data_IF_911181304620
#
_entry.id   IF_911181304620
#
_cell.length_a   1.000
_cell.length_b   1.000
_cell.length_c   1.000
_cell.angle_alpha   90.00
_cell.angle_beta   90.00
_cell.angle_gamma   90.00
#
_symmetry.space_group_name_H-M   'P 1'
#
loop_
_entity.id
_entity.type
_entity.pdbx_description
1 polymer ?
#
# COMPACT_ATOMS: atom_id res chain seq x y z
N UNK A 1 13.97 -5.51 -10.14
CA UNK A 1 14.28 -6.30 -11.05
C UNK A 1 15.52 -5.07 -11.44
N UNK A 2 14.76 -4.17 -11.73
CA UNK A 2 15.66 -3.06 -12.61
C UNK A 2 16.54 -2.39 -11.88
N UNK A 3 16.79 -2.97 -10.61
CA UNK A 3 17.95 -1.82 -9.77
C UNK A 3 19.18 -2.85 -10.22
N UNK A 4 19.03 -4.46 -10.01
CA UNK A 4 20.02 -5.26 -10.29
C UNK A 4 20.70 -5.17 -11.52
N UNK A 5 19.47 -4.87 -12.60
CA UNK A 5 20.22 -4.58 -14.17
C UNK A 5 20.83 -3.49 -13.64
N UNK A 6 20.69 -2.30 -13.30
CA UNK A 6 21.16 -1.05 -13.30
C UNK A 6 22.12 -0.62 -12.47
N UNK A 7 22.77 -1.58 -11.40
CA UNK A 7 24.03 -2.00 -10.71
C UNK A 7 24.94 -2.73 -11.95
N UNK A 8 24.49 -3.75 -12.44
CA UNK A 8 25.25 -4.61 -13.17
C UNK A 8 25.68 -3.38 -14.58
N UNK A 9 24.91 -2.96 -15.08
CA UNK A 9 25.54 -1.79 -16.44
C UNK A 9 26.39 -0.88 -15.69
N UNK A 10 25.76 -0.28 -14.69
CA UNK A 10 26.94 0.94 -14.06
C UNK A 10 28.07 0.33 -13.80
N UNK A 11 28.77 -1.11 -13.69
CA UNK A 11 30.10 -1.53 -13.75
C UNK A 11 30.79 -1.02 -15.26
N UNK A 12 29.63 -1.16 -16.48
CA UNK A 12 30.20 -0.77 -17.73
C UNK A 12 30.22 0.90 -17.97
N UNK A 13 28.71 1.47 -17.75
CA UNK A 13 28.81 2.62 -17.82
C UNK A 13 28.22 3.47 -16.89
N UNK A 14 28.74 4.55 -16.39
CA UNK A 14 28.87 5.20 -14.51
C UNK A 14 27.53 6.23 -14.77
N UNK A 15 26.89 6.62 -15.63
CA UNK A 15 25.50 7.21 -15.67
C UNK A 15 24.36 6.55 -15.20
N UNK A 16 24.46 4.42 -15.28
CA UNK A 16 23.63 3.95 -14.78
C UNK A 16 23.53 4.27 -13.14
N UNK A 17 24.24 4.38 -12.47
CA UNK A 17 24.79 4.70 -10.93
C UNK A 17 23.54 5.43 -10.69
N UNK A 18 22.94 6.65 -11.15
CA UNK A 18 21.81 7.68 -10.35
C UNK A 18 20.93 6.31 -9.84
N UNK A 19 20.50 5.23 -11.01
CA UNK A 19 19.54 4.43 -10.01
C UNK A 19 19.71 3.90 -8.87
N UNK A 20 20.73 4.00 -8.20
CA UNK A 20 21.24 3.02 -7.19
C UNK A 20 20.59 4.48 -5.42
N UNK A 21 20.68 5.58 -6.25
CA UNK A 21 19.98 6.40 -5.00
C UNK A 21 18.95 6.15 -5.12
N UNK A 22 17.94 6.42 -3.86
CA UNK A 22 16.69 6.04 -3.14
C UNK A 22 15.13 7.23 -3.81
N UNK A 23 16.03 7.91 -4.01
CA UNK A 23 15.52 9.40 -3.99
C UNK A 23 14.68 9.21 -5.59
N UNK A 24 15.92 8.95 -6.44
CA UNK A 24 15.63 8.50 -8.02
C UNK A 24 15.03 7.53 -8.12
N UNK A 25 15.04 6.52 -7.25
CA UNK A 25 14.33 5.24 -7.39
C UNK A 25 12.63 6.10 -7.19
N UNK A 26 12.64 6.57 -5.93
CA UNK A 26 11.10 6.73 -5.64
C UNK A 26 10.59 8.15 -6.46
N UNK A 27 11.28 8.45 -7.14
CA UNK A 27 10.56 9.81 -8.92
C UNK A 27 10.35 8.75 -9.37
N UNK A 28 10.95 7.48 -9.87
CA UNK A 28 10.90 6.28 -10.87
C UNK A 28 9.83 6.15 -11.02
N UNK A 29 9.33 5.76 -9.32
CA UNK A 29 7.96 4.85 -9.25
C UNK A 29 7.14 5.50 -9.04
N UNK A 30 7.07 7.11 -8.57
CA UNK A 30 5.62 7.65 -9.02
C UNK A 30 5.47 7.90 -10.54
N UNK A 31 6.46 7.97 -11.08
CA UNK A 31 5.99 8.17 -12.65
C UNK A 31 5.94 7.06 -13.33
N UNK A 32 6.55 5.74 -12.51
CA UNK A 32 6.11 4.83 -13.59
C UNK A 32 4.44 3.96 -12.93
N UNK A 33 4.18 4.29 -11.85
CA UNK A 33 2.95 3.88 -11.18
C UNK A 33 2.13 4.85 -11.98
N UNK A 34 1.72 6.02 -11.91
CA UNK A 34 1.22 7.27 -12.51
C UNK A 34 1.41 6.91 -14.23
N UNK A 35 2.35 6.82 -14.93
CA UNK A 35 2.00 6.43 -16.33
C UNK A 35 0.93 4.95 -16.59
N UNK A 36 1.34 4.04 -15.77
CA UNK A 36 0.82 2.64 -15.79
C UNK A 36 -0.79 3.25 -15.46
N UNK A 37 -1.01 3.92 -14.80
CA UNK A 37 -2.62 3.97 -14.37
C UNK A 37 -3.27 5.14 -15.76
N UNK A 38 -2.30 5.93 -15.74
CA UNK A 38 -2.68 6.88 -17.25
C UNK A 38 -2.85 6.14 -18.29
N UNK A 39 -1.82 5.25 -18.96
CA UNK A 39 -2.20 4.48 -20.50
C UNK A 39 -2.87 3.71 -20.07
N UNK A 40 -3.43 2.57 -19.04
CA UNK A 40 -3.84 1.43 -18.65
C UNK A 40 -5.38 1.64 -18.14
N UNK A 41 -5.12 2.80 -17.71
CA UNK A 41 -6.67 3.24 -17.26
C UNK A 41 -8.13 3.41 -18.27
N UNK A 42 -7.86 3.72 -19.03
CA UNK A 42 -8.72 4.04 -20.07
C UNK A 42 -9.34 2.43 -20.97
N UNK A 43 -7.74 1.84 -21.25
CA UNK A 43 -8.42 0.49 -21.88
C UNK A 43 -8.94 -0.20 -20.75
N UNK A 44 -8.72 -0.53 -19.56
CA UNK A 44 -9.51 -1.32 -18.43
C UNK A 44 -10.86 -0.56 -18.28
N UNK A 45 -10.94 0.32 -18.52
CA UNK A 45 -12.73 1.21 -18.20
C UNK A 45 -13.31 0.72 -19.57
N UNK A 46 -12.26 0.89 -20.63
CA UNK A 46 -13.32 0.31 -21.62
C UNK A 46 -13.46 -1.25 -21.58
N UNK A 47 -12.71 -2.08 -21.39
CA UNK A 47 -13.32 -3.42 -20.93
C UNK A 47 -14.08 -3.54 -20.17
N UNK A 48 -14.19 -2.91 -18.82
CA UNK A 48 -15.25 -3.36 -17.80
C UNK A 48 -16.83 -3.00 -18.22
N UNK A 49 -16.81 -1.92 -19.33
CA UNK A 49 -17.74 -1.40 -19.51
C UNK A 49 -18.65 -2.23 -20.73
N UNK A 50 -17.36 -2.85 -21.38
CA UNK A 50 -18.20 -3.71 -22.36
C UNK A 50 -18.26 -5.14 -21.27
N UNK A 51 -18.27 -5.45 -20.56
CA UNK A 51 -18.29 -6.59 -19.99
C UNK A 51 -19.65 -6.07 -18.88
N UNK A 52 -20.37 -5.08 -19.04
CA UNK A 52 -21.36 -4.96 -18.43
C UNK A 52 -21.27 -4.92 -16.88
N UNK A 53 -19.95 -5.02 -16.40
CA UNK A 53 -19.77 -4.72 -14.86
C UNK A 53 -20.04 -3.32 -14.45
N UNK A 54 -21.56 -2.92 -14.40
CA UNK A 54 -22.27 -1.89 -13.43
C UNK A 54 -22.43 -2.30 -12.08
N UNK A 55 -22.59 -1.14 -11.46
CA UNK A 55 -22.84 -1.31 -9.68
C UNK A 55 -24.83 -2.03 -9.53
N UNK A 56 -24.92 -3.18 -8.96
CA UNK A 56 -25.84 -3.06 -8.47
C UNK A 56 -26.77 -1.87 -7.39
N UNK A 57 -27.24 -1.30 -7.78
CA UNK A 57 -27.77 0.06 -6.45
C UNK A 57 -28.43 -0.75 -5.36
N UNK A 58 -28.00 0.15 -3.99
CA UNK A 58 -28.91 -0.03 -3.19
C UNK A 58 -30.14 0.82 -2.43
N UNK A 59 -31.26 -0.04 -2.59
CA UNK A 59 -32.75 0.57 -2.49
C UNK A 59 -32.58 1.40 -1.18
N UNK A 60 -32.05 1.92 -0.54
CA UNK A 60 -32.19 2.28 0.70
C UNK A 60 -31.06 3.43 0.74
N UNK A 61 -30.48 4.62 -0.49
CA UNK A 61 -29.76 5.64 -0.11
C UNK A 61 -30.41 7.29 -0.86
N UNK A 62 -29.95 8.19 -0.55
CA UNK A 62 -30.66 9.10 -1.01
C UNK A 62 -30.61 9.54 -2.57
N UNK A 63 -31.63 10.18 -3.41
CA UNK A 63 -32.02 10.20 -4.83
C UNK A 63 -30.85 10.81 -5.61
N UNK A 64 -29.96 11.66 -4.71
CA UNK A 64 -28.72 12.05 -5.64
C UNK A 64 -27.70 10.73 -6.13
N UNK A 65 -27.60 9.65 -5.10
CA UNK A 65 -27.20 8.51 -5.64
C UNK A 65 -27.55 7.61 -6.46
N UNK A 66 -28.83 7.88 -7.20
CA UNK A 66 -29.90 7.49 -8.32
C UNK A 66 -28.52 7.42 -9.66
N UNK A 67 -28.28 9.19 -9.93
CA UNK A 67 -27.15 9.23 -10.78
C UNK A 67 -25.87 8.30 -11.41
N UNK A 68 -25.47 7.67 -10.44
CA UNK A 68 -23.88 6.97 -10.58
C UNK A 68 -24.35 5.47 -10.79
N UNK A 69 -25.48 5.71 -11.95
CA UNK A 69 -25.65 4.25 -12.33
C UNK A 69 -24.45 4.05 -13.98
N UNK A 70 -23.98 2.98 -13.33
CA UNK A 70 -23.08 2.63 -14.98
C UNK A 70 -21.35 3.16 -14.71
N UNK A 71 -20.65 3.57 -13.36
CA UNK A 71 -19.02 3.51 -13.36
C UNK A 71 -18.78 2.21 -13.03
N UNK A 72 -17.68 1.84 -13.99
CA UNK A 72 -17.56 0.17 -13.71
C UNK A 72 -16.53 0.00 -12.48
N UNK A 73 -16.69 -0.87 -11.59
CA UNK A 73 -16.57 -1.50 -10.39
C UNK A 73 -15.57 -2.39 -10.46
N UNK A 74 -13.94 -2.29 -9.69
CA UNK A 74 -12.42 -2.36 -9.78
C UNK A 74 -11.72 -1.88 -10.11
N UNK A 75 -11.63 -0.19 -10.24
CA UNK A 75 -10.72 0.37 -10.23
C UNK A 75 -9.57 0.17 -9.48
N UNK A 76 -9.65 -0.41 -8.06
CA UNK A 76 -8.77 -0.74 -7.48
C UNK A 76 -7.37 -1.55 -7.80
N UNK A 77 -7.87 -2.44 -8.59
CA UNK A 77 -7.43 -3.63 -9.48
C UNK A 77 -6.09 -2.91 -10.14
N UNK A 78 -6.66 -1.59 -10.74
CA UNK A 78 -5.59 -0.72 -11.75
C UNK A 78 -4.31 -0.05 -10.84
N UNK A 79 -4.85 0.32 -9.86
CA UNK A 79 -4.32 1.25 -8.74
C UNK A 79 -3.08 -0.28 -8.01
N UNK A 80 -3.48 -1.61 -7.49
CA UNK A 80 -2.87 -2.62 -7.37
C UNK A 80 -1.49 -2.87 -8.32
N UNK A 81 -2.35 -3.23 -9.33
CA UNK A 81 -1.11 -3.07 -10.61
C UNK A 81 -0.13 -2.56 -10.85
N UNK A 82 -0.41 -1.21 -10.58
CA UNK A 82 0.21 -0.19 -11.18
C UNK A 82 1.33 0.06 -9.53
N UNK A 83 0.75 -0.41 -8.19
CA UNK A 83 2.05 -0.64 -7.40
C UNK A 83 2.92 -1.49 -7.39
N UNK A 84 2.00 -2.44 -7.70
CA UNK A 84 3.30 -3.57 -7.71
C UNK A 84 4.20 -3.80 -8.77
N UNK A 85 3.48 -3.60 -10.06
CA UNK A 85 4.72 -3.35 -11.14
C UNK A 85 5.90 -1.97 -10.72
N UNK A 86 5.18 -0.80 -10.27
CA UNK A 86 6.05 0.33 -10.42
C UNK A 86 7.39 -0.32 -8.70
N UNK A 87 6.53 -0.89 -7.67
CA UNK A 87 7.86 -1.36 -6.86
C UNK A 87 8.38 -2.33 -6.95
N UNK A 88 8.37 -3.52 -7.50
CA UNK A 88 9.16 -4.50 -8.36
C UNK A 88 9.75 -3.99 -8.63
N UNK A 89 10.08 -2.87 -9.63
CA UNK A 89 10.82 -2.58 -10.68
C UNK A 89 11.91 -1.78 -9.97
N UNK A 90 11.44 -1.07 -8.80
CA UNK A 90 12.52 0.00 -8.38
C UNK A 90 12.95 0.07 -7.36
N UNK A 91 12.14 -0.85 -6.48
CA UNK A 91 12.65 -1.56 -4.91
C UNK A 91 13.77 -2.59 -5.11
N UNK A 92 14.37 -2.52 -3.82
CA UNK A 92 15.37 -3.54 -3.47
C UNK A 92 14.60 -4.64 -2.87
N UNK A 93 14.69 -5.81 -4.16
CA UNK A 93 14.16 -6.92 -3.23
C UNK A 93 14.77 -7.92 -2.87
N UNK A 94 15.50 -7.55 -2.31
CA UNK A 94 16.56 -7.88 -0.59
C UNK A 94 15.66 -8.04 0.21
N UNK A 95 14.71 -6.46 0.63
CA UNK A 95 14.52 -6.21 1.51
C UNK A 95 13.59 -6.14 2.23
N UNK A 96 13.37 -7.04 3.24
CA UNK A 96 12.12 -8.48 4.08
C UNK A 96 11.05 -6.85 4.12
N UNK A 97 10.79 -5.92 4.63
CA UNK A 97 9.81 -4.96 4.74
C UNK A 97 9.23 -4.43 3.43
N UNK A 98 9.65 -4.34 1.70
CA UNK A 98 9.17 -4.41 0.63
C UNK A 98 8.08 -5.19 0.62
N UNK A 99 8.80 -6.91 0.84
CA UNK A 99 8.10 -7.93 0.61
C UNK A 99 7.05 -8.25 1.46
N UNK A 100 7.14 -7.90 3.12
CA UNK A 100 5.82 -7.42 4.02
C UNK A 100 4.80 -6.85 3.19
N UNK A 101 5.12 -5.43 2.58
CA UNK A 101 4.18 -4.40 2.44
C UNK A 101 3.41 -5.28 1.12
N UNK A 102 4.44 -5.78 0.83
CA UNK A 102 3.44 -6.19 -0.86
C UNK A 102 2.55 -7.18 -0.33
N UNK A 103 3.14 -8.55 0.39
CA UNK A 103 1.92 -9.17 0.66
C UNK A 103 0.95 -8.83 1.51
N UNK A 104 1.08 -8.38 2.18
CA UNK A 104 0.03 -7.65 2.60
C UNK A 104 -1.09 -6.83 2.63
N UNK A 105 -0.70 -6.09 1.22
CA UNK A 105 -0.95 -5.31 -0.05
C UNK A 105 -1.82 -6.17 -0.74
N UNK A 106 -1.50 -7.15 -1.51
CA UNK A 106 -2.20 -8.45 -2.25
C UNK A 106 -2.80 -9.02 -1.43
N UNK A 107 -2.95 -9.63 -0.38
CA UNK A 107 -4.23 -10.61 0.49
C UNK A 107 -5.27 -9.03 0.74
N UNK A 108 -5.19 -7.86 1.33
CA UNK A 108 -5.97 -7.06 1.61
C UNK A 108 -6.87 -6.94 0.22
N UNK A 109 -6.27 -6.60 -1.02
CA UNK A 109 -6.51 -6.39 -2.37
C UNK A 109 -7.13 -7.57 -2.75
N UNK A 110 -6.78 -8.60 -2.77
CA UNK A 110 -7.81 -9.95 -3.30
C UNK A 110 -8.68 -10.20 -2.27
N UNK A 111 -8.83 -9.83 -1.02
CA UNK A 111 -10.26 -10.21 -0.32
C UNK A 111 -10.91 -9.12 -1.05
N UNK A 112 -10.88 -7.70 -0.82
CA UNK A 112 -11.51 -6.52 -1.25
C UNK A 112 -11.92 -7.03 -2.98
N UNK A 113 -11.17 -7.49 -3.75
CA UNK A 113 -11.64 -8.15 -5.44
C UNK A 113 -12.56 -8.82 -4.99
N UNK A 114 -12.08 -10.13 -4.26
CA UNK A 114 -13.44 -11.22 -4.19
C UNK A 114 -14.39 -10.84 -3.70
N UNK A 115 -14.79 -9.65 -2.89
CA UNK A 115 -15.78 -8.97 -2.40
C UNK A 115 -16.88 -8.68 -3.66
N UNK A 116 -15.91 -7.70 -4.32
CA UNK A 116 -16.79 -6.52 -5.44
C UNK A 116 -16.89 -7.27 -6.78
N UNK A 117 -16.19 -9.13 -6.75
CA UNK A 117 -16.80 -9.76 -7.98
C UNK A 117 -17.85 -10.40 -7.60
N UNK A 118 -17.76 -10.58 -6.28
CA UNK A 118 -19.33 -11.49 -5.66
C UNK A 118 -20.59 -10.17 -6.03
N UNK A 119 -20.70 -9.15 -5.74
CA UNK A 119 -21.76 -8.12 -5.49
C UNK A 119 -21.72 -7.89 -7.28
N UNK A 120 -20.76 -8.20 -8.17
CA UNK A 120 -20.84 -7.84 -9.37
C UNK A 120 -21.94 -9.10 -9.99
N UNK A 121 -21.35 -10.20 -9.69
CA UNK A 121 -21.66 -11.33 -10.46
C UNK A 121 -23.32 -11.79 -10.02
N UNK A 122 -22.98 -11.83 -8.97
CA UNK A 122 -24.69 -12.09 -8.17
C UNK A 122 -25.55 -11.18 -8.59
N UNK A 123 -25.05 -10.34 -8.71
CA UNK A 123 -26.03 -9.11 -8.63
C UNK A 123 -26.85 -8.25 -7.66
N UNK A 124 -25.93 -8.36 -6.67
CA UNK A 124 -26.42 -8.27 -5.20
C UNK A 124 -25.94 -7.69 -4.23
N UNK A 125 -26.49 -6.71 -3.68
CA UNK A 125 -25.37 -5.58 -2.78
C UNK A 125 -24.75 -6.54 -1.39
N UNK A 126 -24.89 -7.91 -1.48
CA UNK A 126 -23.95 -8.64 -0.60
C UNK A 126 -22.59 -9.34 -0.83
N UNK A 127 -21.95 -8.04 -0.82
CA UNK A 127 -20.59 -8.87 -0.63
C UNK A 127 -20.17 -10.17 0.10
N UNK A 128 -18.96 -10.20 0.19
CA UNK A 128 -17.99 -11.32 0.68
C UNK A 128 -19.10 -11.43 2.08
N UNK A 129 -18.93 -12.65 3.11
CA UNK A 129 -19.90 -12.43 4.51
C UNK A 129 -18.51 -11.81 5.56
N UNK A 130 -19.40 -10.91 6.34
CA UNK A 130 -18.13 -10.58 7.48
C UNK A 130 -17.37 -11.24 8.05
N UNK A 131 -17.66 -12.50 7.99
CA UNK A 131 -17.01 -13.57 8.84
C UNK A 131 -15.19 -13.74 8.06
N UNK A 132 -15.48 -14.04 6.80
CA UNK A 132 -14.53 -14.43 5.52
C UNK A 132 -14.03 -13.05 5.39
N UNK A 133 -14.46 -12.00 5.01
CA UNK A 133 -13.69 -11.22 4.97
C UNK A 133 -12.62 -10.75 6.24
N UNK A 134 -13.26 -10.99 7.56
CA UNK A 134 -12.42 -10.40 8.85
C UNK A 134 -11.19 -11.68 8.96
N UNK A 135 -11.84 -12.81 8.54
CA UNK A 135 -11.15 -14.09 8.63
C UNK A 135 -9.69 -14.18 7.55
N UNK A 136 -9.61 -13.77 6.39
CA UNK A 136 -8.52 -13.96 5.98
C UNK A 136 -7.77 -12.03 6.13
N UNK A 137 -8.30 -11.17 6.34
CA UNK A 137 -7.61 -9.93 6.82
C UNK A 137 -6.97 -10.12 7.79
N UNK A 138 -7.23 -11.29 9.02
CA UNK A 138 -6.78 -11.38 10.48
C UNK A 138 -6.05 -12.73 9.98
N UNK A 139 -5.81 -13.55 9.32
CA UNK A 139 -4.26 -14.36 8.96
C UNK A 139 -3.26 -13.15 8.34
N UNK A 140 -3.57 -12.54 7.47
CA UNK A 140 -2.44 -11.41 7.21
C UNK A 140 -2.13 -10.68 8.25
N UNK A 141 -2.79 -9.87 8.72
CA UNK A 141 -2.62 -9.08 9.97
C UNK A 141 -1.85 -9.71 11.19
N UNK A 142 -1.72 -10.56 11.58
CA UNK A 142 -1.52 -11.86 12.64
C UNK A 142 -0.19 -12.40 11.50
N UNK A 143 -0.18 -13.11 10.67
CA UNK A 143 1.33 -12.87 9.55
C UNK A 143 1.90 -12.38 9.67
N UNK A 144 1.43 -11.01 9.40
CA UNK A 144 2.73 -9.68 9.40
C UNK A 144 3.50 -9.42 10.82
N UNK A 145 2.06 -9.25 11.77
CA UNK A 145 2.53 -9.08 13.20
C UNK A 145 3.59 -9.98 14.01
N UNK A 146 3.51 -11.42 13.51
CA UNK A 146 4.13 -12.40 13.99
C UNK A 146 5.91 -12.43 13.08
N UNK A 147 5.49 -11.91 11.66
CA UNK A 147 6.90 -11.70 10.86
C UNK A 147 7.70 -10.68 11.62
N UNK A 148 7.36 -9.43 11.37
CA UNK A 148 8.00 -7.96 12.25
C UNK A 148 8.58 -8.40 13.47
N UNK A 149 7.72 -9.41 14.48
CA UNK A 149 8.23 -9.55 15.76
C UNK A 149 9.24 -10.36 15.78
N UNK A 150 9.06 -11.26 15.29
CA UNK A 150 10.01 -12.51 14.75
C UNK A 150 11.82 -12.18 14.26
N UNK A 151 11.12 -11.13 13.02
CA UNK A 151 12.50 -10.77 12.42
C UNK A 151 12.96 -9.34 12.83
N UNK A 152 12.45 -8.71 13.76
CA UNK A 152 13.34 -7.52 14.51
C UNK A 152 14.48 -7.44 15.20
N UNK A 153 15.27 -6.88 14.31
CA UNK A 153 16.40 -6.90 14.85
C UNK A 153 17.23 -5.91 15.84
N UNK A 154 16.42 -4.87 15.85
CA UNK A 154 16.56 -4.22 17.04
C UNK A 154 15.53 -3.70 17.56
N UNK A 155 15.88 -3.33 19.35
CA UNK A 155 14.62 -3.41 20.47
C UNK A 155 13.93 -2.14 19.99
N UNK A 156 14.09 -1.33 19.26
CA UNK A 156 13.04 -0.30 18.39
C UNK A 156 12.29 -0.14 17.62
N UNK A 157 12.48 -1.42 16.69
CA UNK A 157 11.42 -2.02 16.10
C UNK A 157 10.30 -2.69 16.34
N UNK A 158 10.11 -3.07 17.44
CA UNK A 158 9.08 -3.63 18.54
C UNK A 158 8.71 -2.35 19.60
N UNK A 159 8.86 -1.32 19.98
CA UNK A 159 9.05 -0.64 20.89
C UNK A 159 8.25 0.59 20.80
N UNK A 160 6.85 0.54 21.33
CA UNK A 160 5.94 1.69 20.77
C UNK A 160 6.91 3.29 21.14
N UNK A 161 7.16 3.83 20.19
CA UNK A 161 7.14 4.78 19.90
C UNK A 161 6.58 6.15 20.62
N UNK A 162 6.20 6.74 21.71
CA UNK A 162 5.63 8.19 21.74
C UNK A 162 5.86 9.11 20.90
N UNK A 163 5.30 9.73 19.92
CA UNK A 163 5.48 11.15 19.73
C UNK A 163 5.85 12.29 20.80
N UNK A 164 6.56 12.97 20.43
CA UNK A 164 7.00 14.73 21.12
C UNK A 164 7.75 13.92 22.84
N UNK A 165 8.02 12.47 23.01
CA UNK A 165 8.25 12.28 24.04
C UNK A 165 9.51 11.50 23.63
N UNK A 166 10.85 12.54 23.49
CA UNK A 166 12.16 11.29 22.59
C UNK A 166 12.66 10.24 23.44
N UNK A 167 12.77 10.31 24.74
CA UNK A 167 13.45 9.10 25.30
C UNK A 167 12.09 8.23 25.85
N UNK A 168 11.10 8.27 25.43
CA UNK A 168 9.99 6.92 25.75
C UNK A 168 9.25 6.31 24.54
N UNK A 169 10.30 5.18 25.08
CA UNK A 169 9.98 3.58 23.78
C UNK A 169 9.43 2.62 24.83
N UNK A 170 7.95 2.61 24.96
CA UNK A 170 7.68 1.52 25.40
C UNK A 170 7.45 0.23 25.03
N UNK A 171 8.63 -0.90 25.38
CA UNK A 171 8.66 -2.35 25.02
C UNK A 171 7.55 -2.71 25.32
N UNK A 172 6.68 -3.13 24.10
CA UNK A 172 5.53 -3.69 24.18
C UNK A 172 5.72 -5.74 24.42
N UNK A 173 6.41 -5.74 23.84
CA UNK A 173 7.00 -7.45 24.19
C UNK A 173 5.82 -8.09 23.11
N UNK A 174 5.14 -9.18 24.07
CA UNK A 174 4.57 -9.79 23.04
C UNK A 174 3.26 -9.00 22.70
N UNK A 175 2.78 -7.92 23.66
CA UNK A 175 2.31 -7.52 22.85
C UNK A 175 1.72 -6.43 22.15
N UNK A 176 3.04 -6.56 21.64
CA UNK A 176 3.60 -5.80 19.83
C UNK A 176 2.46 -6.61 18.83
N UNK A 177 2.55 -7.78 19.01
CA UNK A 177 1.71 -8.52 17.75
C UNK A 177 0.09 -8.22 18.27
N UNK A 178 -0.33 -8.16 19.07
CA UNK A 178 -1.97 -7.98 18.94
C UNK A 178 -2.01 -6.43 19.20
N UNK A 179 -1.02 -5.46 19.24
CA UNK A 179 -1.24 -4.06 18.56
C UNK A 179 -0.91 -4.41 17.24
N UNK A 180 0.17 -4.70 16.37
CA UNK A 180 0.20 -4.39 15.02
C UNK A 180 -1.01 -4.93 14.40
N UNK A 181 -1.45 -6.35 14.52
CA UNK A 181 -2.79 -6.77 14.31
C UNK A 181 -4.05 -6.05 14.20
N UNK A 182 -4.41 -5.12 15.48
CA UNK A 182 -5.52 -4.31 15.36
C UNK A 182 -5.06 -2.81 14.68
N UNK A 183 -3.66 -2.52 14.38
CA UNK A 183 -3.17 -1.38 13.47
C UNK A 183 -3.58 -2.00 11.42
N UNK A 184 -3.45 -3.26 11.85
CA UNK A 184 -3.11 -3.60 10.07
C UNK A 184 -4.85 -3.87 10.11
N UNK A 185 -5.60 -4.36 10.88
CA UNK A 185 -6.77 -4.96 10.48
C UNK A 185 -8.02 -3.74 10.41
N UNK A 186 -7.58 -2.87 11.71
CA UNK A 186 -8.36 -1.46 11.95
C UNK A 186 -7.95 -0.91 11.12
N UNK A 187 -7.13 -0.33 10.61
CA UNK A 187 -6.55 0.48 9.40
C UNK A 187 -7.76 0.13 7.92
N UNK A 188 -6.91 -0.91 7.54
CA UNK A 188 -8.10 -1.52 6.51
C UNK A 188 -9.76 -1.46 6.51
N UNK A 189 -10.52 -1.57 7.92
CA UNK A 189 -11.95 -1.62 7.89
C UNK A 189 -12.35 -0.17 8.02
N UNK A 190 -11.16 0.68 8.25
CA UNK A 190 -11.24 2.32 8.77
C UNK A 190 -11.56 3.02 6.67
N UNK A 191 -10.10 2.42 6.03
CA UNK A 191 -10.09 3.10 4.79
C UNK A 191 -11.66 2.86 4.11
N UNK A 192 -12.23 0.97 3.84
CA UNK A 192 -13.11 0.63 3.53
C UNK A 192 -14.24 1.39 4.12
N UNK A 193 -14.22 1.96 5.38
CA UNK A 193 -15.57 2.49 5.55
C UNK A 193 -15.49 4.10 5.16
N UNK A 194 -14.39 4.65 4.71
CA UNK A 194 -14.11 6.25 4.16
C UNK A 194 -14.82 5.96 2.36
N UNK A 195 -14.42 4.98 1.96
CA UNK A 195 -14.93 4.35 0.45
C UNK A 195 -16.09 4.53 0.26
N UNK A 196 -16.64 5.96 0.68
CA UNK A 196 -18.62 5.89 0.10
C UNK A 196 -18.64 6.79 -0.83
N UNK A 197 -17.81 7.62 -1.37
CA UNK A 197 -17.51 8.32 -2.56
C UNK A 197 -16.81 8.70 -3.47
N UNK A 198 -16.83 9.15 -4.52
CA UNK A 198 -16.27 8.94 -5.37
C UNK A 198 -14.70 9.74 -5.12
N UNK A 199 -13.55 9.19 -5.52
CA UNK A 199 -12.12 9.69 -4.65
C UNK A 199 -12.28 10.19 -3.37
N UNK A 200 -13.35 9.70 -2.71
CA UNK A 200 -13.04 9.92 -0.94
C UNK A 200 -11.80 9.60 -0.32
N UNK A 201 -11.82 8.06 -0.45
CA UNK A 201 -10.39 7.61 0.06
C UNK A 201 -9.21 7.32 -1.08
N UNK A 202 -9.11 7.78 -1.92
CA UNK A 202 -7.63 7.82 -2.47
C UNK A 202 -7.17 9.01 -2.14
N UNK A 203 -7.33 10.34 -1.76
CA UNK A 203 -7.01 11.48 -1.78
C UNK A 203 -5.97 11.29 -0.33
N UNK A 204 -7.11 11.16 1.00
CA UNK A 204 -6.66 10.71 1.79
C UNK A 204 -5.32 9.39 2.09
N UNK A 205 -5.44 8.76 1.43
CA UNK A 205 -4.36 7.29 1.23
C UNK A 205 -2.99 7.95 0.52
N UNK A 206 -3.54 8.35 -0.81
CA UNK A 206 -1.78 9.26 -0.83
C UNK A 206 -1.53 10.26 -0.33
N UNK A 207 -2.06 11.48 0.70
CA UNK A 207 -1.39 12.11 1.39
C UNK A 207 -1.09 11.25 2.74
N UNK A 208 -1.24 9.89 3.73
CA UNK A 208 -0.94 9.34 4.47
C UNK A 208 0.16 8.74 3.95
N UNK A 209 -0.04 8.06 2.84
CA UNK A 209 1.23 7.03 2.31
C UNK A 209 2.60 8.29 1.98
N UNK A 210 2.18 9.66 1.89
CA UNK A 210 3.55 10.21 1.31
C UNK A 210 4.02 10.57 2.32
N UNK A 211 3.43 10.88 3.68
CA UNK A 211 3.21 10.98 5.31
C UNK A 211 4.59 9.76 5.63
N UNK A 212 4.24 8.91 5.19
CA UNK A 212 4.48 7.55 6.16
C UNK A 212 5.94 7.12 5.21
N UNK A 213 5.58 7.81 3.80
CA UNK A 213 7.19 7.61 2.92
C UNK A 213 8.21 8.15 3.36
N UNK A 214 7.81 9.85 3.54
CA UNK A 214 8.91 10.57 4.25
C UNK A 214 9.08 10.00 5.49
N UNK A 215 8.23 9.59 6.49
CA UNK A 215 9.07 8.76 7.77
C UNK A 215 9.87 7.51 7.73
N UNK A 216 9.43 7.01 6.51
CA UNK A 216 10.15 5.78 6.13
C UNK A 216 11.56 6.12 5.95
N UNK A 217 11.53 7.23 5.03
CA UNK A 217 13.16 7.80 4.45
C UNK A 217 13.84 8.30 5.33
N UNK A 218 13.35 8.88 6.76
CA UNK A 218 13.93 9.53 8.01
C UNK A 218 14.56 8.27 8.52
N UNK A 219 13.87 7.62 8.79
CA UNK A 219 14.12 6.61 9.89
C UNK A 219 15.14 5.36 9.46
N UNK A 220 14.84 5.62 7.85
CA UNK A 220 16.05 4.34 6.96
C UNK A 220 17.15 5.17 6.87
N UNK A 221 17.39 6.46 7.84
CA UNK A 221 18.76 7.11 6.99
C UNK A 221 19.74 7.38 8.25
N UNK A 222 20.77 6.86 8.56
CA UNK A 222 21.68 7.11 9.81
C UNK A 222 21.68 8.61 10.12
N UNK A 223 21.83 9.82 8.99
CA UNK A 223 22.41 11.32 9.42
C UNK A 223 21.41 11.84 9.45
N UNK A 224 19.93 11.71 9.09
CA UNK A 224 18.64 12.19 9.86
C UNK A 224 18.04 11.36 10.62
N UNK A 225 18.08 10.32 11.34
CA UNK A 225 17.64 9.49 12.09
C UNK A 225 18.65 10.23 13.30
N UNK A 226 19.78 10.54 13.42
CA UNK A 226 20.46 10.81 14.55
C UNK A 226 20.35 12.34 14.69
N UNK A 227 20.27 13.06 13.50
CA UNK A 227 19.62 14.27 13.35
C UNK A 227 18.52 14.68 14.60
N UNK A 228 17.32 14.02 13.64
CA UNK A 228 15.96 14.35 13.98
C UNK A 228 16.24 13.67 15.80
N UNK A 229 16.65 12.66 16.26
CA UNK A 229 16.58 11.76 17.74
C UNK A 229 15.53 11.25 17.63
N UNK A 230 15.47 10.35 16.23
CA UNK A 230 14.37 9.20 15.89
C UNK A 230 15.11 8.14 15.74
N UNK A 231 14.62 6.89 16.44
CA UNK A 231 15.40 5.50 16.29
C UNK A 231 15.96 5.37 14.33
N UNK A 232 17.12 4.61 14.59
CA UNK A 232 17.24 4.12 13.18
C UNK A 232 16.90 2.52 12.64
N UNK A 233 16.39 2.64 11.79
CA UNK A 233 15.82 1.28 11.40
C UNK A 233 16.17 0.92 10.01
N UNK A 234 17.39 -0.21 9.96
CA UNK A 234 17.86 -0.20 8.75
C UNK A 234 16.99 -0.64 7.51
N UNK A 235 17.09 -0.23 6.47
CA UNK A 235 16.22 -0.77 5.17
C UNK A 235 14.64 -0.36 5.04
N UNK A 236 14.38 0.51 6.08
CA UNK A 236 12.27 0.92 5.97
C UNK A 236 12.53 1.95 4.65
N UNK A 237 13.98 2.42 4.71
CA UNK A 237 13.77 3.36 3.43
C UNK A 237 13.54 2.94 2.17
N UNK A 238 13.52 1.46 2.00
CA UNK A 238 12.99 1.15 1.01
C UNK A 238 11.65 1.35 0.13
N UNK A 239 10.69 1.17 1.36
CA UNK A 239 9.76 1.33 1.84
C UNK A 239 9.15 2.74 0.97
N UNK A 240 10.01 3.86 1.00
CA UNK A 240 9.98 5.12 -0.10
C UNK A 240 9.03 4.98 -1.53
N UNK A 241 10.21 3.44 -2.12
CA UNK A 241 9.42 3.32 -3.08
C UNK A 241 7.95 3.51 -3.21
N UNK A 242 7.61 2.18 -2.15
CA UNK A 242 6.12 1.78 -1.92
C UNK A 242 5.19 2.80 -2.09
N UNK A 243 5.04 3.57 -1.09
CA UNK A 243 5.09 4.92 -0.72
C UNK A 243 5.00 5.89 -2.04
N UNK A 244 5.66 5.70 -2.79
CA UNK A 244 5.68 6.63 -3.47
C UNK A 244 5.15 5.98 -5.13
N UNK A 245 5.23 4.70 -5.47
CA UNK A 245 4.47 4.18 -6.11
C UNK A 245 2.59 4.39 -5.97
N UNK A 246 2.45 3.87 -4.34
CA UNK A 246 1.17 4.49 -4.16
C UNK A 246 0.45 6.09 -4.40
N UNK A 247 1.42 6.68 -4.40
CA UNK A 247 1.11 8.69 -4.73
C UNK A 247 0.53 8.34 -6.23
N UNK A 248 1.86 7.68 -6.93
CA UNK A 248 1.93 7.93 -8.64
C UNK A 248 0.43 7.07 -8.94
N UNK A 249 0.31 5.75 -8.22
CA UNK A 249 -1.31 5.04 -8.99
C UNK A 249 -2.14 5.80 -8.08
N UNK A 250 -2.35 6.78 -7.11
CA UNK A 250 -3.47 7.08 -6.64
C UNK A 250 -3.80 8.03 -7.34
N UNK A 251 -3.15 9.28 -8.21
CA UNK A 251 -3.29 10.53 -8.32
C UNK A 251 -3.49 9.80 -10.27
N UNK A 252 -3.11 8.83 -10.40
CA UNK A 252 -3.65 8.56 -12.18
C UNK A 252 -5.30 7.75 -12.20
#
# INVERSE_FOLDING_TARGET
MLLWLAELLAHYFSPFGVVQYLTFRAILGVLTALGLSLLLGPVMIRRLLSLQIGQSVRSDGPQSHLSKSGTPTMGGALILMAIFLSTLLWSDLTNRYVWLVLVVTFVFGAVGWVDDYRKVVYKNSRGLPARWKYFWQSVAGLGAAFFLYYTASTPAETALIIPFFKEVALELGPLYILFTYLVIVGSSNAVNLTDGLDGLAIMPTVLVGGALGVIAYLVGNTEFASYLHIPYIPGTGELVVFCAALGGAGLG
#
